data_IF_725272212832
#
_entry.id   IF_725272212832
#
_cell.length_a   1.000
_cell.length_b   1.000
_cell.length_c   1.000
_cell.angle_alpha   90.00
_cell.angle_beta   90.00
_cell.angle_gamma   90.00
#
_symmetry.space_group_name_H-M   'P 1'
#
loop_
_entity.id
_entity.type
_entity.pdbx_description
1 polymer ?
#
# COMPACT_ATOMS: atom_id res chain seq x y z
N UNK A 1 -2.88 -9.11 19.27
CA UNK A 1 -3.60 -9.64 17.84
C UNK A 1 -4.09 -8.57 17.48
N UNK A 2 -4.78 -7.55 18.01
CA UNK A 2 -5.45 -6.50 17.09
C UNK A 2 -4.54 -5.44 16.24
N UNK A 3 -3.58 -4.95 16.48
CA UNK A 3 -2.25 -4.85 15.76
C UNK A 3 -1.94 -4.71 14.36
N UNK A 4 -1.84 -6.48 14.09
CA UNK A 4 -1.58 -6.82 13.24
C UNK A 4 -3.04 -6.74 12.11
N UNK A 5 -4.00 -6.77 12.79
CA UNK A 5 -5.14 -6.93 11.70
C UNK A 5 -5.70 -4.94 10.89
N UNK A 6 -5.31 -4.56 12.55
CA UNK A 6 -4.84 -2.77 12.09
C UNK A 6 -4.21 -2.39 10.71
N UNK A 7 -2.83 -3.18 11.06
CA UNK A 7 -1.85 -2.50 9.49
C UNK A 7 -2.26 -3.55 8.59
N UNK A 8 -2.74 -4.56 8.48
CA UNK A 8 -3.24 -5.48 7.36
C UNK A 8 -4.29 -5.01 6.75
N UNK A 9 -5.39 -4.24 7.17
CA UNK A 9 -6.35 -3.78 6.81
C UNK A 9 -6.54 -2.48 6.30
N UNK A 10 -5.54 -1.67 6.74
CA UNK A 10 -4.82 -0.42 6.02
C UNK A 10 -4.02 -1.02 4.87
N UNK A 11 -3.19 -1.54 5.20
CA UNK A 11 -2.34 -1.99 3.49
C UNK A 11 -3.55 -2.42 2.59
N UNK A 12 -4.37 -3.19 3.08
CA UNK A 12 -5.88 -3.88 1.93
C UNK A 12 -6.29 -2.42 1.71
N UNK A 13 -6.33 -1.50 2.13
CA UNK A 13 -6.80 -0.19 1.58
C UNK A 13 -6.11 0.14 0.69
N UNK A 14 -5.03 0.45 0.68
CA UNK A 14 -3.55 1.35 0.14
C UNK A 14 -3.53 0.06 -1.45
N UNK A 15 -3.52 -1.48 -1.01
CA UNK A 15 -3.35 -2.31 -2.20
C UNK A 15 -4.67 -2.35 -3.31
N UNK A 16 -6.22 -1.94 -2.77
CA UNK A 16 -6.98 -1.84 -3.27
C UNK A 16 -7.04 -0.20 -4.48
N UNK A 17 -6.01 0.77 -3.67
CA UNK A 17 -6.18 2.21 -4.57
C UNK A 17 -4.86 1.73 -5.53
N UNK A 18 -4.11 0.89 -5.04
CA UNK A 18 -3.03 0.75 -5.99
C UNK A 18 -3.93 -0.66 -7.45
N UNK A 19 -4.35 -1.15 -7.24
CA UNK A 19 -4.95 -2.59 -8.01
C UNK A 19 -6.24 -0.96 -8.85
N UNK A 20 -7.15 -0.18 -8.30
CA UNK A 20 -7.54 0.58 -8.84
C UNK A 20 -7.28 1.26 -10.04
N UNK A 21 -6.41 1.91 -9.40
CA UNK A 21 -5.24 2.95 -10.38
C UNK A 21 -4.62 1.94 -11.61
N UNK A 22 -4.16 0.48 -11.24
CA UNK A 22 -3.93 -0.25 -12.45
C UNK A 22 -4.84 -0.62 -13.75
N UNK A 23 -6.05 -1.31 -13.35
CA UNK A 23 -7.14 -1.35 -14.17
C UNK A 23 -7.73 -0.01 -14.75
N UNK A 24 -7.83 1.17 -14.01
CA UNK A 24 -8.34 2.30 -14.70
C UNK A 24 -7.24 3.12 -15.78
N UNK A 25 -5.70 3.12 -15.80
CA UNK A 25 -4.65 2.92 -16.29
C UNK A 25 -4.59 2.16 -17.32
N UNK A 26 -4.78 0.78 -17.21
CA UNK A 26 -5.51 -0.36 -18.87
C UNK A 26 -6.13 0.24 -19.33
N UNK A 27 -7.60 0.95 -18.93
CA UNK A 27 -8.11 1.04 -19.68
C UNK A 27 -8.48 2.65 -20.38
N UNK A 28 -7.73 3.61 -20.00
CA UNK A 28 -7.41 4.67 -20.09
C UNK A 28 -6.10 5.10 -21.42
N UNK A 29 -5.00 3.95 -20.99
CA UNK A 29 -4.32 3.80 -21.59
C UNK A 29 -2.30 4.18 -21.10
N UNK A 30 -2.76 5.09 -19.78
CA UNK A 30 -1.81 5.05 -19.25
C UNK A 30 -0.81 4.25 -18.24
N UNK A 31 -1.62 2.76 -18.33
CA UNK A 31 -0.67 1.67 -18.01
C UNK A 31 -0.99 1.32 -19.17
N UNK A 32 0.96 1.59 -20.19
CA UNK A 32 1.24 0.52 -21.38
C UNK A 32 2.49 -0.02 -21.53
N UNK A 33 3.14 -0.75 -22.72
CA UNK A 33 4.43 -1.67 -23.25
C UNK A 33 5.42 -0.55 -21.82
N UNK A 34 5.25 0.78 -22.06
CA UNK A 34 5.96 1.54 -21.79
C UNK A 34 6.30 1.50 -19.80
N UNK A 35 5.35 0.95 -19.47
CA UNK A 35 5.70 1.15 -18.30
C UNK A 35 5.31 -0.19 -17.15
N UNK A 36 4.60 -1.13 -17.73
CA UNK A 36 4.12 -2.00 -17.53
C UNK A 36 4.66 -3.01 -16.84
N UNK A 37 6.08 -2.98 -16.86
CA UNK A 37 6.78 -3.34 -15.52
C UNK A 37 7.15 -3.04 -14.41
N UNK A 38 6.83 -1.59 -14.53
CA UNK A 38 6.95 -0.73 -13.21
C UNK A 38 5.49 -1.47 -12.05
N UNK A 39 4.53 -1.56 -12.85
CA UNK A 39 3.38 -1.85 -13.01
C UNK A 39 3.12 -3.03 -12.11
N UNK A 40 3.72 -4.39 -12.65
CA UNK A 40 3.62 -5.53 -12.48
C UNK A 40 5.06 -5.45 -10.94
N UNK A 41 6.03 -4.77 -10.89
CA UNK A 41 6.56 -4.71 -9.75
C UNK A 41 5.82 -4.34 -8.37
N UNK A 42 5.06 -3.62 -8.61
CA UNK A 42 4.25 -2.74 -8.03
C UNK A 42 3.50 -3.60 -7.20
N UNK A 43 2.63 -4.28 -8.13
CA UNK A 43 1.67 -5.55 -7.44
C UNK A 43 2.45 -6.07 -6.80
N UNK A 44 3.36 -7.19 -7.56
CA UNK A 44 4.05 -7.94 -7.07
C UNK A 44 4.67 -7.82 -5.93
N UNK A 45 5.18 -6.19 -5.45
CA UNK A 45 5.73 -6.12 -4.39
C UNK A 45 4.63 -5.92 -2.90
N UNK A 46 3.35 -5.72 -3.27
CA UNK A 46 2.20 -5.49 -2.73
C UNK A 46 1.74 -7.08 -2.43
N UNK A 47 1.33 -7.66 -3.09
CA UNK A 47 1.10 -9.26 -3.20
C UNK A 47 1.69 -10.04 -2.20
N UNK A 48 3.45 -9.95 -2.23
CA UNK A 48 4.45 -10.07 -1.37
C UNK A 48 4.02 -9.92 -0.09
N UNK A 49 3.82 -8.47 0.44
CA UNK A 49 3.45 -7.93 1.40
C UNK A 49 2.28 -8.29 2.44
N UNK A 50 1.52 -8.39 1.29
CA UNK A 50 0.00 -8.97 1.82
C UNK A 50 0.14 -10.51 1.85
N UNK A 51 0.27 -11.37 1.09
CA UNK A 51 0.25 -12.52 1.38
C UNK A 51 1.56 -13.18 2.53
N UNK A 52 2.48 -12.58 1.85
CA UNK A 52 3.51 -12.60 2.78
C UNK A 52 3.16 -12.75 4.54
N UNK A 53 3.04 -11.27 4.55
CA UNK A 53 2.52 -11.30 6.45
C UNK A 53 1.30 -11.95 6.50
N UNK A 54 0.66 -13.00 6.04
CA UNK A 54 -0.68 -13.89 6.34
C UNK A 54 -0.06 -14.79 6.77
N UNK A 55 1.20 -15.40 5.54
CA UNK A 55 1.91 -16.60 5.92
C UNK A 55 2.68 -16.76 6.86
N UNK A 56 3.68 -15.49 6.76
CA UNK A 56 4.38 -15.22 8.46
C UNK A 56 3.29 -15.50 9.97
N UNK A 57 2.10 -15.11 9.77
CA UNK A 57 1.49 -15.05 10.43
C UNK A 57 1.02 -16.28 11.08
N UNK A 58 0.68 -17.48 10.00
CA UNK A 58 0.41 -18.43 10.33
C UNK A 58 1.39 -19.58 10.61
N UNK A 59 2.42 -19.33 10.47
CA UNK A 59 3.38 -19.94 10.56
C UNK A 59 4.05 -19.05 12.27
N UNK A 60 3.43 -18.56 13.07
CA UNK A 60 3.98 -17.86 14.54
C UNK A 60 4.78 -16.78 14.54
N UNK A 61 5.15 -16.23 13.15
CA UNK A 61 6.00 -14.91 12.59
C UNK A 61 5.50 -13.48 13.17
N UNK A 62 4.56 -13.45 14.46
CA UNK A 62 3.88 -12.48 14.05
C UNK A 62 4.63 -11.44 14.26
N UNK A 63 5.96 -10.98 14.84
CA UNK A 63 6.63 -9.61 14.62
C UNK A 63 7.10 -9.39 13.51
N UNK A 64 7.35 -10.68 12.96
CA UNK A 64 8.02 -10.12 11.29
C UNK A 64 7.28 -9.55 10.30
N UNK A 65 5.75 -10.59 10.84
CA UNK A 65 4.57 -10.31 9.82
C UNK A 65 4.00 -8.70 10.07
N UNK A 66 4.39 -8.03 11.06
CA UNK A 66 3.94 -6.56 11.72
C UNK A 66 5.35 -5.51 10.90
N UNK A 67 6.35 -6.31 11.15
CA UNK A 67 8.01 -5.70 10.27
C UNK A 67 7.03 -5.57 9.08
N UNK A 68 6.95 -6.59 7.99
CA UNK A 68 6.72 -6.61 6.64
C UNK A 68 5.62 -5.39 6.40
N UNK A 69 4.39 -5.83 7.18
CA UNK A 69 3.04 -4.83 6.83
C UNK A 69 3.60 -2.89 7.31
N UNK A 70 4.70 -3.16 7.63
CA UNK A 70 4.89 -1.83 8.73
C UNK A 70 5.80 -0.46 7.25
N UNK A 71 6.27 -1.71 6.30
CA UNK A 71 6.50 -1.10 4.70
C UNK A 71 5.77 -0.65 4.17
N UNK A 72 4.75 -0.74 3.82
CA UNK A 72 3.36 -0.31 3.47
C UNK A 72 2.51 1.25 4.31
N UNK A 73 2.44 0.42 5.28
CA UNK A 73 1.30 1.18 6.44
C UNK A 73 1.96 2.32 6.78
N UNK A 74 3.47 2.76 7.15
CA UNK A 74 4.52 3.33 7.48
C UNK A 74 4.21 4.56 6.57
N UNK A 75 4.71 4.72 5.21
CA UNK A 75 4.52 5.43 4.33
C UNK A 75 3.62 5.96 3.64
N UNK A 76 2.20 4.88 3.91
CA UNK A 76 0.85 4.93 3.19
C UNK A 76 0.00 6.17 4.67
N UNK A 77 0.55 5.92 5.66
CA UNK A 77 -0.01 6.97 6.94
C UNK A 77 0.80 8.16 6.42
N UNK A 78 2.00 8.14 6.34
CA UNK A 78 2.75 9.42 6.30
C UNK A 78 2.03 10.69 5.32
N UNK A 79 1.85 9.76 4.08
CA UNK A 79 1.35 9.91 3.10
C UNK A 79 -0.73 10.49 3.09
N UNK A 80 -1.12 9.86 4.14
CA UNK A 80 -2.51 10.38 4.50
C UNK A 80 -2.55 11.53 5.34
N UNK A 81 -1.70 11.34 6.03
CA UNK A 81 -1.72 12.43 7.11
C UNK A 81 -0.60 13.60 6.57
N UNK A 82 -0.16 13.61 5.51
CA UNK A 82 0.29 14.52 4.91
C UNK A 82 -0.45 15.58 4.07
N UNK A 83 -1.65 14.95 3.48
CA UNK A 83 -2.72 15.18 2.57
C UNK A 83 -3.63 15.92 3.66
N UNK A 84 -3.74 15.33 4.79
CA UNK A 84 -4.99 15.68 5.93
C UNK A 84 -4.24 17.08 5.95
N UNK A 85 -3.21 17.67 6.25
CA UNK A 85 -1.78 18.26 6.94
C UNK A 85 -2.29 19.74 5.72
N UNK A 86 -2.71 18.80 4.73
CA UNK A 86 -2.90 20.12 3.38
C UNK A 86 -4.33 20.95 3.73
N UNK A 87 -4.95 19.90 4.01
CA UNK A 87 -6.28 20.11 4.23
C UNK A 87 -6.88 20.99 5.06
N UNK A 88 -6.52 20.64 6.25
CA UNK A 88 -6.54 21.56 7.49
C UNK A 88 -5.88 22.60 7.30
N UNK A 89 -5.03 22.88 7.42
CA UNK A 89 -4.16 23.77 7.55
C UNK A 89 -3.88 25.08 6.10
N UNK A 90 -4.05 24.56 5.06
CA UNK A 90 -4.64 25.32 3.61
C UNK A 90 -3.15 26.32 3.64
N UNK A 91 -1.94 25.60 3.72
CA UNK A 91 -0.73 26.13 3.39
C UNK A 91 -0.55 26.69 2.26
N UNK A 92 -0.09 28.17 2.22
CA UNK A 92 0.20 28.77 0.58
C UNK A 92 1.48 28.27 0.44
N UNK A 93 1.14 27.39 -0.80
CA UNK A 93 2.40 26.85 -1.96
C UNK A 93 2.93 29.16 -2.26
N UNK A 94 3.85 29.51 -1.85
CA UNK A 94 4.65 30.41 -2.28
C UNK A 94 6.17 30.27 -2.57
#
# INVERSE_FOLDING_TARGET
MNFFWILWGFDALISLVILYFFFVGLADGTVSSFNIRIWLLLLGAVAVIMLGSLWLRAHHYLLVAKIVLGLLAIPGLMYVLYILMILLFKPRWN
#
